data_IF_086333271203
#
_entry.id   IF_086333271203
#
_cell.length_a   1.000
_cell.length_b   1.000
_cell.length_c   1.000
_cell.angle_alpha   90.00
_cell.angle_beta   90.00
_cell.angle_gamma   90.00
#
_symmetry.space_group_name_H-M   'P 1'
#
loop_
_entity.id
_entity.type
_entity.pdbx_description
1 polymer ?
#
# COMPACT_ATOMS: atom_id res chain seq x y z
N UNK A 1 -42.51 -39.46 -23.38
CA UNK A 1 -41.91 -38.48 -22.76
C UNK A 1 -41.01 -38.53 -22.34
N UNK A 2 -39.81 -38.26 -22.29
CA UNK A 2 -38.38 -38.61 -21.33
C UNK A 2 -38.36 -36.79 -21.13
N UNK A 3 -37.86 -36.95 -19.65
CA UNK A 3 -37.68 -35.67 -18.67
C UNK A 3 -36.79 -34.62 -19.62
N UNK A 4 -37.04 -33.53 -19.69
CA UNK A 4 -35.53 -32.73 -20.30
C UNK A 4 -34.26 -32.75 -19.49
N UNK A 5 -33.23 -32.47 -20.02
CA UNK A 5 -31.97 -32.98 -19.10
C UNK A 5 -31.84 -31.56 -18.74
N UNK A 6 -31.18 -31.61 -17.37
CA UNK A 6 -31.45 -29.91 -16.60
C UNK A 6 -29.74 -29.25 -17.32
N UNK A 7 -29.90 -28.17 -17.71
CA UNK A 7 -28.99 -27.82 -17.69
C UNK A 7 -27.35 -27.51 -16.84
N UNK A 8 -25.99 -28.06 -17.67
CA UNK A 8 -25.07 -28.27 -17.01
C UNK A 8 -24.43 -27.55 -15.83
N UNK A 9 -25.20 -26.16 -15.61
CA UNK A 9 -25.06 -25.72 -14.32
C UNK A 9 -25.11 -25.94 -13.28
N UNK A 10 -26.96 -26.05 -12.86
CA UNK A 10 -27.23 -26.59 -12.07
C UNK A 10 -26.60 -28.16 -11.46
N UNK A 11 -25.96 -29.00 -12.14
CA UNK A 11 -25.88 -29.99 -12.21
C UNK A 11 -24.10 -30.22 -11.34
N UNK A 12 -23.85 -29.85 -10.88
CA UNK A 12 -22.36 -29.59 -10.38
C UNK A 12 -22.06 -29.00 -8.96
N UNK A 13 -23.22 -29.70 -8.18
CA UNK A 13 -23.12 -29.18 -6.43
C UNK A 13 -21.97 -30.71 -5.88
N UNK A 14 -20.90 -29.78 -5.33
CA UNK A 14 -19.72 -30.39 -5.17
C UNK A 14 -20.23 -31.01 -3.01
N UNK A 15 -20.37 -31.99 -2.84
CA UNK A 15 -20.64 -32.12 -1.52
C UNK A 15 -19.70 -31.94 -0.59
N UNK A 16 -19.74 -30.62 0.12
CA UNK A 16 -19.42 -30.22 1.40
C UNK A 16 -19.64 -30.88 2.65
N UNK A 17 -18.73 -31.67 3.33
CA UNK A 17 -19.09 -31.88 4.38
C UNK A 17 -18.82 -30.70 5.57
N UNK A 18 -19.95 -30.24 6.23
CA UNK A 18 -19.34 -29.26 7.31
C UNK A 18 -19.87 -30.12 8.84
N UNK A 19 -18.93 -29.28 9.75
CA UNK A 19 -18.99 -29.47 10.85
C UNK A 19 -19.20 -28.39 11.97
N UNK A 20 -19.85 -27.80 12.82
CA UNK A 20 -20.00 -26.79 13.14
C UNK A 20 -20.29 -27.03 14.69
N UNK A 21 -20.70 -26.02 15.71
CA UNK A 21 -21.43 -26.09 16.84
C UNK A 21 -22.72 -26.08 17.17
N UNK A 22 -23.35 -27.08 17.64
CA UNK A 22 -24.76 -27.06 18.33
C UNK A 22 -25.73 -25.77 18.44
N UNK A 23 -25.40 -24.79 18.76
CA UNK A 23 -25.65 -23.92 18.68
C UNK A 23 -25.98 -22.79 17.28
N UNK A 24 -24.88 -22.92 16.73
CA UNK A 24 -24.59 -22.45 15.18
C UNK A 24 -25.34 -23.44 14.18
N UNK A 25 -25.52 -24.32 14.50
CA UNK A 25 -26.75 -25.60 13.80
C UNK A 25 -27.93 -24.98 13.89
N UNK A 26 -28.11 -24.64 15.45
CA UNK A 26 -29.32 -24.33 15.59
C UNK A 26 -30.34 -23.00 15.18
N UNK A 27 -29.30 -21.77 15.01
CA UNK A 27 -29.39 -20.81 14.24
C UNK A 27 -29.67 -20.75 12.79
N UNK A 28 -28.98 -21.61 12.62
CA UNK A 28 -29.01 -21.82 10.68
C UNK A 28 -30.50 -22.70 10.63
N UNK A 29 -31.09 -23.68 11.22
CA UNK A 29 -32.30 -24.58 11.16
C UNK A 29 -33.44 -23.43 11.82
N UNK A 30 -33.66 -22.89 12.57
CA UNK A 30 -34.60 -21.57 12.65
C UNK A 30 -34.25 -20.57 11.42
N UNK A 31 -33.26 -19.78 11.05
CA UNK A 31 -33.11 -19.07 9.79
C UNK A 31 -33.22 -20.00 8.62
N UNK A 32 -33.22 -21.07 7.94
CA UNK A 32 -33.93 -21.83 7.30
C UNK A 32 -35.23 -22.23 7.05
N UNK A 33 -35.78 -22.72 8.63
CA UNK A 33 -37.60 -22.53 8.70
C UNK A 33 -37.96 -21.37 8.77
N UNK A 34 -37.44 -20.02 9.15
CA UNK A 34 -38.16 -19.06 8.86
C UNK A 34 -37.94 -18.10 7.03
N UNK A 35 -36.77 -18.67 6.33
CA UNK A 35 -36.70 -18.57 5.08
C UNK A 35 -37.83 -19.36 4.03
N UNK A 36 -38.01 -20.48 4.54
CA UNK A 36 -38.95 -21.46 3.66
C UNK A 36 -37.95 -22.31 2.83
N UNK A 37 -36.55 -22.33 3.34
CA UNK A 37 -35.48 -23.26 2.95
C UNK A 37 -34.73 -24.38 3.18
N UNK A 38 -34.69 -25.00 2.55
CA UNK A 38 -33.24 -26.40 3.02
C UNK A 38 -32.43 -25.39 3.55
N UNK A 39 -31.58 -26.19 5.02
CA UNK A 39 -30.50 -26.33 5.87
C UNK A 39 -29.30 -26.16 4.84
N UNK A 40 -29.17 -26.86 3.68
CA UNK A 40 -28.15 -26.42 2.90
C UNK A 40 -28.00 -25.03 1.78
N UNK A 41 -29.34 -24.51 1.96
CA UNK A 41 -29.30 -23.71 0.94
C UNK A 41 -29.08 -22.64 1.67
N UNK A 42 -29.74 -22.39 2.79
CA UNK A 42 -29.59 -21.28 3.83
C UNK A 42 -28.24 -21.24 4.22
N UNK A 43 -27.50 -22.01 4.13
CA UNK A 43 -25.84 -22.19 4.07
C UNK A 43 -24.99 -21.77 2.67
N UNK A 44 -25.26 -22.08 1.77
CA UNK A 44 -25.08 -21.79 0.52
C UNK A 44 -25.32 -20.17 0.53
N UNK A 45 -26.33 -19.74 0.75
CA UNK A 45 -26.55 -18.07 0.69
C UNK A 45 -26.09 -17.49 1.66
N UNK A 46 -25.57 -17.62 2.63
CA UNK A 46 -25.15 -17.09 3.62
C UNK A 46 -23.26 -16.88 3.25
N UNK A 47 -22.89 -17.98 2.99
CA UNK A 47 -21.82 -18.04 2.72
C UNK A 47 -21.17 -17.06 1.74
N UNK A 48 -22.25 -17.12 0.14
CA UNK A 48 -21.87 -16.28 -0.95
C UNK A 48 -21.87 -14.76 -0.44
N UNK A 49 -22.90 -14.60 0.24
CA UNK A 49 -23.14 -13.18 1.01
C UNK A 49 -22.02 -12.76 1.96
N UNK A 50 -21.53 -13.73 2.69
CA UNK A 50 -20.35 -13.24 3.47
C UNK A 50 -19.07 -13.11 2.74
N UNK A 51 -19.01 -13.77 0.98
CA UNK A 51 -17.87 -13.47 0.10
C UNK A 51 -18.40 -12.07 -0.76
N UNK A 52 -19.55 -11.60 -0.73
CA UNK A 52 -19.78 -10.39 -0.96
C UNK A 52 -19.62 -9.12 -0.19
N UNK A 53 -19.81 -9.58 0.85
CA UNK A 53 -19.71 -8.64 2.04
C UNK A 53 -18.24 -8.12 1.94
N UNK A 54 -17.06 -9.30 1.91
CA UNK A 54 -15.60 -9.08 1.90
C UNK A 54 -15.38 -8.30 0.93
N UNK A 55 -15.63 -8.60 -0.16
CA UNK A 55 -15.70 -8.30 -1.32
C UNK A 55 -15.42 -6.23 -1.52
N UNK A 56 -17.12 -6.03 -1.39
CA UNK A 56 -18.05 -5.02 -0.91
C UNK A 56 -16.99 -3.82 0.12
N UNK A 57 -16.14 -4.49 1.04
CA UNK A 57 -15.71 -3.76 2.26
C UNK A 57 -14.17 -3.34 1.38
N UNK A 58 -13.62 -4.97 1.24
CA UNK A 58 -12.41 -4.29 0.33
C UNK A 58 -12.73 -3.27 -0.72
N UNK A 59 -13.55 -3.19 -1.70
CA UNK A 59 -14.07 -2.42 -2.52
C UNK A 59 -13.77 -0.99 -2.02
N UNK A 60 -14.79 -0.82 -1.03
CA UNK A 60 -14.92 0.50 -0.67
C UNK A 60 -13.69 1.03 0.73
N UNK A 61 -12.64 0.64 1.25
CA UNK A 61 -11.48 0.30 1.71
C UNK A 61 -10.57 1.23 0.54
N UNK A 62 -10.66 0.52 -0.43
CA UNK A 62 -9.34 0.73 -1.52
C UNK A 62 -10.21 1.63 -2.32
N UNK A 63 -11.26 2.34 -2.23
CA UNK A 63 -11.87 3.97 -2.75
C UNK A 63 -11.39 5.01 -1.78
N UNK A 64 -11.70 5.06 -1.00
CA UNK A 64 -11.48 5.76 0.58
C UNK A 64 -10.22 5.60 0.42
N UNK A 65 -9.21 5.08 0.65
CA UNK A 65 -8.00 4.98 0.82
C UNK A 65 -7.26 6.05 -0.65
N UNK A 66 -8.00 5.49 -1.61
CA UNK A 66 -7.31 6.12 -3.10
C UNK A 66 -7.52 7.86 -3.11
N UNK A 67 -8.68 8.09 -2.30
CA UNK A 67 -9.09 9.38 -2.62
C UNK A 67 -8.55 10.05 -1.15
N UNK A 68 -8.83 9.33 0.19
CA UNK A 68 -7.51 10.27 1.09
C UNK A 68 -6.40 10.92 0.56
N UNK A 69 -5.74 9.76 0.32
CA UNK A 69 -4.44 9.84 -0.36
C UNK A 69 -4.32 11.05 -1.79
N UNK A 70 -5.08 10.88 -2.12
CA UNK A 70 -5.23 11.93 -3.70
C UNK A 70 -5.74 13.44 -2.70
N UNK A 71 -6.77 13.73 -1.47
CA UNK A 71 -6.82 14.13 -1.22
C UNK A 71 -5.46 15.59 -0.45
N UNK A 72 -4.78 14.10 0.35
CA UNK A 72 -3.61 14.69 1.46
C UNK A 72 -2.56 15.00 0.06
N UNK A 73 -2.18 14.77 -0.77
CA UNK A 73 -0.88 14.51 -1.90
C UNK A 73 -1.27 16.18 -2.23
N UNK A 74 -2.77 16.56 -3.15
CA UNK A 74 -3.13 17.85 -3.27
C UNK A 74 -2.62 18.62 -2.05
N UNK A 75 -2.78 18.43 -0.86
CA UNK A 75 -2.83 19.21 0.35
C UNK A 75 -1.30 19.63 0.80
N UNK A 76 -0.96 18.35 0.54
CA UNK A 76 1.07 18.49 0.64
C UNK A 76 1.44 19.41 -0.27
N UNK A 77 1.48 19.08 -1.70
CA UNK A 77 2.06 19.72 -2.99
C UNK A 77 1.43 21.09 -2.79
N UNK A 78 0.06 21.44 -2.20
CA UNK A 78 -0.35 23.04 -2.57
C UNK A 78 0.45 23.47 -1.47
N UNK A 79 0.99 22.81 -0.19
CA UNK A 79 1.63 23.00 1.50
C UNK A 79 2.89 23.88 1.01
N UNK A 80 3.50 22.80 -0.29
CA UNK A 80 4.92 23.53 -0.49
C UNK A 80 5.09 24.10 -1.87
N UNK A 81 4.17 24.69 -2.37
CA UNK A 81 3.69 25.42 -3.93
C UNK A 81 3.81 24.63 -5.11
N UNK A 82 3.77 23.57 -4.82
CA UNK A 82 3.79 22.63 -6.07
C UNK A 82 4.67 21.08 -6.42
N UNK A 83 4.44 20.50 -6.86
CA UNK A 83 5.05 19.09 -7.24
C UNK A 83 7.07 19.53 -7.08
N UNK A 84 7.11 20.62 -7.80
CA UNK A 84 8.40 20.51 -7.85
C UNK A 84 9.16 20.49 -6.36
N UNK A 85 8.72 21.42 -5.72
CA UNK A 85 9.04 22.03 -4.18
C UNK A 85 9.26 20.83 -3.50
N UNK A 86 7.73 20.35 -3.63
CA UNK A 86 7.99 18.70 -2.62
C UNK A 86 9.05 18.18 -3.36
N UNK A 87 9.12 18.01 -4.87
CA UNK A 87 10.15 16.57 -4.61
C UNK A 87 12.14 17.51 -4.31
N UNK A 88 12.23 19.25 -4.06
CA UNK A 88 13.04 19.73 -3.51
C UNK A 88 13.00 19.07 -2.36
N UNK A 89 11.99 19.72 -1.55
CA UNK A 89 11.88 19.07 -0.03
C UNK A 89 12.45 17.60 0.16
N UNK A 90 11.61 16.61 -0.63
CA UNK A 90 12.10 15.26 -0.48
C UNK A 90 13.87 14.85 -0.41
N UNK A 91 14.57 15.45 -1.60
CA UNK A 91 15.80 15.82 -1.94
C UNK A 91 16.59 15.97 -0.63
N UNK A 92 16.10 16.87 -0.20
CA UNK A 92 16.77 17.75 0.63
C UNK A 92 16.78 16.53 2.10
N UNK A 93 15.31 16.25 2.52
CA UNK A 93 15.35 15.33 3.55
C UNK A 93 16.02 13.99 3.49
N UNK A 94 16.04 13.73 2.31
CA UNK A 94 16.91 12.31 1.51
C UNK A 94 18.36 12.52 2.22
N UNK A 95 18.97 13.33 1.99
CA UNK A 95 20.06 14.08 2.09
C UNK A 95 20.92 14.70 3.89
N UNK A 96 20.28 14.78 4.43
CA UNK A 96 19.86 15.07 5.88
C UNK A 96 19.97 13.68 5.89
N UNK A 97 18.80 12.49 6.06
CA UNK A 97 18.85 11.34 6.04
C UNK A 97 20.27 10.33 6.32
N UNK A 98 20.91 10.67 4.97
CA UNK A 98 21.56 9.94 4.86
C UNK A 98 23.76 10.29 5.65
N UNK A 99 23.17 11.58 5.50
CA UNK A 99 24.58 12.39 6.39
C UNK A 99 24.51 12.11 7.96
N UNK A 100 23.05 11.78 8.03
CA UNK A 100 22.99 11.47 9.69
C UNK A 100 23.51 10.32 9.78
N UNK A 101 23.09 8.86 9.11
CA UNK A 101 23.56 7.89 9.18
C UNK A 101 24.92 7.96 8.76
N UNK A 102 25.42 8.69 8.26
CA UNK A 102 26.86 8.64 7.82
C UNK A 102 27.43 8.89 9.55
N UNK A 103 26.97 9.80 9.85
CA UNK A 103 27.80 10.62 11.20
C UNK A 103 27.11 9.77 12.36
N UNK A 104 26.31 9.10 12.55
CA UNK A 104 25.56 8.61 13.35
C UNK A 104 25.26 10.08 14.59
N UNK A 105 24.62 11.24 14.26
CA UNK A 105 24.11 12.72 15.02
C UNK A 105 23.09 12.90 14.26
N UNK A 106 22.23 13.87 14.77
CA UNK A 106 20.86 14.88 14.09
C UNK A 106 22.04 15.63 13.72
N UNK A 107 21.29 16.07 12.55
CA UNK A 107 22.33 17.54 11.82
C UNK A 107 21.35 18.46 13.30
N UNK A 108 20.12 18.19 13.61
CA UNK A 108 19.70 19.68 14.10
C UNK A 108 20.44 19.81 15.77
N UNK A 109 21.09 18.75 15.90
CA UNK A 109 21.89 18.91 17.45
C UNK A 109 23.25 18.98 17.25
N UNK A 110 23.91 18.58 16.01
CA UNK A 110 25.42 18.56 16.01
C UNK A 110 25.83 19.45 14.19
N UNK A 111 25.96 20.61 14.90
CA UNK A 111 26.99 21.66 14.17
C UNK A 111 28.02 21.59 12.57
N UNK A 112 28.41 19.92 12.93
CA UNK A 112 29.44 19.35 11.97
C UNK A 112 28.73 18.68 10.88
N UNK A 113 27.74 17.89 11.75
CA UNK A 113 26.96 17.07 10.82
C UNK A 113 26.04 18.23 9.57
N UNK A 114 25.01 19.25 10.30
CA UNK A 114 24.67 19.99 10.00
C UNK A 114 25.53 20.53 8.59
N UNK A 115 26.59 21.26 8.93
CA UNK A 115 27.24 21.75 7.74
C UNK A 115 28.15 20.43 7.12
N UNK A 116 27.90 19.50 7.13
CA UNK A 116 27.76 18.25 6.25
C UNK A 116 26.59 18.35 5.24
N UNK A 117 25.48 17.98 5.69
CA UNK A 117 24.32 18.30 5.17
C UNK A 117 23.94 19.51 4.04
N UNK A 118 24.85 20.75 4.47
CA UNK A 118 24.46 22.09 3.55
C UNK A 118 25.52 21.78 2.58
N UNK A 119 27.51 21.47 3.02
CA UNK A 119 28.08 20.96 2.02
C UNK A 119 27.56 20.07 0.81
N UNK A 120 26.95 18.98 1.06
CA UNK A 120 26.62 18.21 0.30
C UNK A 120 24.81 18.70 -0.62
N UNK A 121 24.31 19.55 0.12
CA UNK A 121 22.99 20.10 -0.67
C UNK A 121 23.76 21.37 -1.47
N UNK A 122 24.34 22.08 -1.28
CA UNK A 122 25.62 23.17 -2.23
C UNK A 122 26.23 22.23 -3.45
N UNK A 123 26.82 21.27 -2.96
CA UNK A 123 27.64 20.66 -4.41
C UNK A 123 26.60 19.95 -5.32
N UNK A 124 25.22 19.83 -5.11
CA UNK A 124 23.79 19.48 -6.12
C UNK A 124 23.14 20.39 -6.54
N UNK A 125 23.29 21.33 -6.13
CA UNK A 125 22.24 22.65 -6.72
C UNK A 125 23.25 22.95 -8.56
N UNK A 126 24.56 22.66 -8.86
CA UNK A 126 24.74 22.80 -10.32
C UNK A 126 24.07 21.66 -10.94
N UNK A 127 24.16 20.53 -10.51
CA UNK A 127 23.53 19.41 -11.14
C UNK A 127 21.98 19.47 -11.45
N UNK A 128 21.14 19.70 -10.42
CA UNK A 128 19.81 20.51 -10.06
C UNK A 128 19.60 21.66 -11.23
N UNK A 129 20.02 22.47 -11.50
CA UNK A 129 20.29 23.21 -12.23
C UNK A 129 20.36 23.16 -14.01
N UNK A 130 21.52 22.43 -13.91
CA UNK A 130 21.83 21.83 -15.47
C UNK A 130 21.18 21.19 -15.85
N UNK A 131 20.96 20.12 -15.09
CA UNK A 131 19.54 19.18 -15.69
C UNK A 131 18.21 18.94 -14.65
N UNK A 132 17.37 19.68 -14.45
CA UNK A 132 16.14 19.96 -14.11
C UNK A 132 15.41 18.29 -13.75
N UNK A 133 15.21 18.10 -12.60
CA UNK A 133 14.02 17.12 -12.64
C UNK A 133 12.69 17.04 -13.28
N UNK A 134 12.78 16.95 -14.11
CA UNK A 134 11.67 17.50 -15.07
C UNK A 134 10.75 16.00 -15.93
N UNK A 135 9.33 15.87 -15.52
CA UNK A 135 8.72 15.56 -16.56
C UNK A 135 7.87 13.73 -15.99
N UNK A 136 7.09 13.59 -15.73
CA UNK A 136 6.17 12.75 -15.74
C UNK A 136 6.18 11.08 -16.55
N UNK A 137 7.48 10.79 -17.00
CA UNK A 137 7.84 9.08 -17.43
C UNK A 137 8.66 8.96 -16.56
N UNK A 138 8.54 8.14 -15.77
CA UNK A 138 9.02 7.25 -14.16
C UNK A 138 10.47 7.85 -13.97
N UNK A 139 10.60 8.05 -12.53
CA UNK A 139 11.79 8.29 -11.83
C UNK A 139 12.97 7.53 -12.09
N UNK A 140 13.33 7.86 -13.57
CA UNK A 140 13.99 6.76 -14.07
C UNK A 140 15.97 8.01 -14.71
N UNK A 141 15.71 9.38 -13.88
CA UNK A 141 16.67 9.98 -14.23
C UNK A 141 17.92 9.33 -13.21
N UNK A 142 19.14 9.53 -14.12
CA UNK A 142 20.56 9.70 -13.03
C UNK A 142 20.65 9.87 -11.77
N UNK A 143 20.23 11.00 -12.01
CA UNK A 143 20.43 11.61 -10.12
C UNK A 143 19.61 10.47 -8.94
N UNK A 144 18.31 10.33 -9.42
CA UNK A 144 17.83 9.37 -8.98
C UNK A 144 18.24 7.53 -8.46
N UNK A 145 18.37 7.30 -9.95
CA UNK A 145 19.06 6.05 -9.12
C UNK A 145 20.20 6.02 -8.76
N UNK A 146 21.55 6.92 -9.22
CA UNK A 146 22.39 7.50 -8.33
C UNK A 146 22.42 7.68 -6.89
N UNK A 147 21.71 8.07 -6.30
CA UNK A 147 21.18 8.81 -4.61
C UNK A 147 20.32 6.98 -4.27
N UNK A 148 19.83 6.24 -5.27
CA UNK A 148 19.10 5.12 -4.96
C UNK A 148 20.20 3.97 -4.42
N UNK A 149 21.24 4.33 -5.38
CA UNK A 149 22.28 3.42 -5.17
C UNK A 149 23.31 3.77 -4.09
N UNK A 150 23.55 4.79 -3.81
CA UNK A 150 24.43 5.83 -2.75
C UNK A 150 23.34 5.15 -0.97
N UNK A 151 21.50 5.37 -1.23
CA UNK A 151 21.02 4.81 -0.38
C UNK A 151 21.52 3.32 0.26
N UNK A 152 21.46 1.92 -1.28
CA UNK A 152 21.79 0.57 -0.61
C UNK A 152 22.70 0.63 -0.09
N UNK A 153 24.01 1.25 -0.84
CA UNK A 153 25.52 1.36 0.17
C UNK A 153 25.96 1.47 1.12
N UNK A 154 24.86 2.72 1.91
CA UNK A 154 24.79 2.90 2.97
C UNK A 154 24.33 1.87 3.73
N UNK A 155 23.23 1.92 3.32
CA UNK A 155 21.94 0.38 4.24
C UNK A 155 22.79 -0.56 4.30
N UNK A 156 23.43 -1.67 3.29
CA UNK A 156 24.32 -1.85 3.71
C UNK A 156 25.27 -1.88 4.49
N UNK A 157 26.35 -1.02 4.59
CA UNK A 157 27.05 -0.61 5.64
C UNK A 157 26.38 -0.84 6.78
N UNK A 158 25.28 -0.27 7.33
CA UNK A 158 25.10 -0.33 8.66
C UNK A 158 24.07 -1.54 9.20
N UNK A 159 23.90 -2.46 8.08
CA UNK A 159 23.51 -3.87 8.45
C UNK A 159 24.76 -4.62 8.67
N UNK A 160 26.27 -4.06 7.53
CA UNK A 160 27.27 -4.95 8.07
C UNK A 160 27.98 -4.42 9.10
N UNK A 161 27.56 -3.51 9.78
CA UNK A 161 28.10 -3.16 11.75
C UNK A 161 27.36 -3.10 12.66
N UNK A 162 26.02 -3.94 12.17
CA UNK A 162 25.16 -4.58 13.34
C UNK A 162 25.18 -5.92 13.62
N UNK A 163 26.00 -6.62 12.74
CA UNK A 163 26.63 -7.67 12.80
C UNK A 163 27.98 -8.20 13.79
#
# INVERSE_FOLDING_TARGET
MGRPKKSDEEAKRAPLGFRTTRELRAKLEEAADASGRSLAQEMEIRLERSFDFVQIVDRAIKTTIAATSAMVEEKRLSAVGGSHNAQLGELIAYIAFLVEAEREKRWTEDQDTRHAVESRLLSMIPRLLRNPVMGEKEPSGPLLSDLAKTAEAVAKGLRAKAE
#
